data_IF_839052652027
#
_entry.id   IF_839052652027
#
_cell.length_a   1.000
_cell.length_b   1.000
_cell.length_c   1.000
_cell.angle_alpha   90.00
_cell.angle_beta   90.00
_cell.angle_gamma   90.00
#
_symmetry.space_group_name_H-M   'P 1'
#
loop_
_entity.id
_entity.type
_entity.pdbx_description
1 polymer ?
#
# COMPACT_ATOMS: atom_id res chain seq x y z
N UNK A 1 8.16 -16.75 11.88
CA UNK A 1 7.65 -15.09 11.87
C UNK A 1 8.87 -14.11 12.00
N UNK A 2 9.48 -13.73 10.71
CA UNK A 2 9.55 -12.50 10.71
C UNK A 2 9.39 -12.10 8.63
N UNK A 3 9.38 -11.02 8.56
CA UNK A 3 9.54 -10.40 6.96
C UNK A 3 10.13 -10.98 6.23
N UNK A 4 10.01 -11.33 4.90
CA UNK A 4 10.90 -11.89 3.73
C UNK A 4 10.22 -11.41 2.90
N UNK A 5 9.08 -10.58 2.56
CA UNK A 5 8.74 -9.84 1.29
C UNK A 5 8.24 -8.58 1.60
N UNK A 6 8.50 -7.55 0.66
CA UNK A 6 7.47 -6.40 1.01
C UNK A 6 7.06 -5.93 -0.78
N UNK A 7 5.64 -5.68 -0.86
CA UNK A 7 4.90 -5.56 -1.82
C UNK A 7 4.65 -3.28 -1.87
N UNK A 8 4.32 -3.32 -3.12
CA UNK A 8 3.12 -2.00 -2.59
C UNK A 8 2.79 -1.68 -4.31
N UNK A 9 1.36 -1.15 -3.93
CA UNK A 9 0.80 -0.13 -5.22
C UNK A 9 0.13 0.76 -4.53
N UNK A 10 0.07 1.57 -5.92
CA UNK A 10 -0.44 3.10 -6.05
C UNK A 10 -1.51 2.80 -6.82
N UNK A 11 -2.91 3.03 -6.09
CA UNK A 11 -3.71 2.86 -6.86
C UNK A 11 -4.75 4.44 -6.88
N UNK A 12 -4.48 4.80 -8.84
CA UNK A 12 -5.79 6.23 -8.68
C UNK A 12 -7.15 6.04 -8.30
N UNK A 13 -7.80 6.79 -7.27
CA UNK A 13 -8.74 6.65 -7.16
C UNK A 13 -9.71 7.46 -8.49
N UNK A 14 -10.68 7.05 -8.97
CA UNK A 14 -11.58 7.40 -10.04
C UNK A 14 -12.47 8.31 -9.59
N UNK A 15 -12.69 9.22 -10.89
CA UNK A 15 -13.70 10.09 -10.40
C UNK A 15 -15.03 9.82 -9.79
N UNK A 16 -15.74 10.19 -8.95
CA UNK A 16 -15.37 11.48 -8.20
C UNK A 16 -14.38 11.62 -6.90
N UNK A 17 -13.30 10.97 -7.10
CA UNK A 17 -12.29 10.97 -6.00
C UNK A 17 -12.56 11.28 -4.60
N UNK A 18 -13.70 10.52 -4.34
CA UNK A 18 -14.30 10.59 -2.39
C UNK A 18 -12.95 10.10 -1.80
N UNK A 19 -12.10 10.49 -1.20
CA UNK A 19 -11.14 9.62 -0.13
C UNK A 19 -10.20 10.12 -0.85
N UNK A 20 -9.57 10.97 -1.58
CA UNK A 20 -8.70 11.35 -2.20
C UNK A 20 -8.25 10.96 -2.94
N UNK A 21 -6.71 11.44 -3.99
CA UNK A 21 -6.56 10.88 -5.12
C UNK A 21 -5.79 9.82 -5.42
N UNK A 22 -5.41 8.91 -4.39
CA UNK A 22 -4.76 7.71 -4.79
C UNK A 22 -4.83 7.08 -3.13
N UNK A 23 -4.76 5.74 -3.17
CA UNK A 23 -4.19 5.05 -2.16
C UNK A 23 -2.69 4.51 -1.81
N UNK A 24 -2.19 4.06 -1.15
CA UNK A 24 -0.94 3.32 -0.96
C UNK A 24 -1.57 2.19 -0.03
N UNK A 25 -0.98 0.94 -0.55
CA UNK A 25 -1.37 -0.03 -0.04
C UNK A 25 0.42 -1.02 -0.06
N UNK A 26 0.23 -1.19 0.77
CA UNK A 26 1.40 -2.39 1.17
C UNK A 26 1.36 -3.78 1.50
N UNK A 27 1.81 -4.78 0.96
CA UNK A 27 1.93 -6.38 1.21
C UNK A 27 2.97 -6.65 2.35
N UNK A 28 3.13 -7.19 3.34
CA UNK A 28 3.98 -8.15 3.78
C UNK A 28 3.63 -9.65 3.89
N UNK A 29 4.98 -10.40 3.78
CA UNK A 29 4.80 -11.62 3.83
C UNK A 29 5.86 -11.87 4.80
N UNK A 30 5.82 -13.12 5.80
CA UNK A 30 6.08 -13.76 6.67
C UNK A 30 7.02 -14.95 6.08
N UNK A 31 8.32 -15.09 6.59
CA UNK A 31 9.10 -16.25 6.45
C UNK A 31 8.19 -17.48 6.40
N UNK A 32 7.15 -17.56 7.31
CA UNK A 32 6.19 -18.93 7.75
C UNK A 32 4.73 -18.52 6.93
N UNK A 33 5.34 -17.69 5.22
CA UNK A 33 3.85 -17.66 4.22
C UNK A 33 2.97 -16.80 4.95
N UNK A 34 2.65 -16.30 5.98
CA UNK A 34 1.39 -15.39 6.13
C UNK A 34 1.54 -14.11 5.42
N UNK A 35 0.46 -13.23 4.74
CA UNK A 35 0.51 -12.15 4.42
C UNK A 35 -0.27 -11.42 5.01
N UNK A 36 -0.09 -10.03 4.93
CA UNK A 36 -1.07 -9.28 5.62
C UNK A 36 -1.10 -8.23 4.73
N UNK A 37 -1.97 -7.42 4.14
CA UNK A 37 -2.14 -5.84 3.61
C UNK A 37 -2.70 -5.07 4.61
N UNK A 38 -1.55 -3.86 4.53
CA UNK A 38 -2.30 -2.38 4.85
C UNK A 38 -1.97 -1.07 3.71
N UNK A 39 -2.37 -0.10 4.97
CA UNK A 39 -2.62 0.86 3.91
C UNK A 39 -1.58 2.60 4.43
N UNK A 40 -0.62 3.27 3.60
CA UNK A 40 -0.34 4.06 4.68
C UNK A 40 -0.70 5.24 4.00
N UNK A 41 -1.57 6.22 5.01
CA UNK A 41 -2.08 7.79 5.28
C UNK A 41 -0.74 8.94 5.27
N UNK A 42 -1.26 10.02 4.67
CA UNK A 42 0.02 11.19 5.28
C UNK A 42 1.75 10.73 4.77
N UNK A 43 1.31 10.74 3.67
CA UNK A 43 2.48 10.10 3.04
C UNK A 43 2.83 11.60 2.54
N UNK A 44 4.30 11.99 3.22
CA UNK A 44 4.52 13.78 2.96
C UNK A 44 5.00 14.09 1.60
N UNK A 45 5.45 13.23 0.38
CA UNK A 45 5.92 13.24 -1.21
C UNK A 45 4.52 12.22 -1.71
N UNK A 46 4.44 13.19 -3.01
CA UNK A 46 3.46 11.85 -3.78
C UNK A 46 4.24 10.92 -4.47
N UNK A 47 3.45 9.79 -4.20
CA UNK A 47 3.73 8.62 -5.00
C UNK A 47 4.51 8.80 -6.53
N UNK A 48 5.37 8.53 -6.62
CA UNK A 48 5.92 8.00 -8.22
C UNK A 48 4.96 6.79 -9.02
N UNK A 49 4.34 7.23 -9.88
CA UNK A 49 3.44 6.29 -10.83
C UNK A 49 3.85 6.23 -11.71
#
# INVERSE_FOLDING_TARGET
MTQEAFDYIVVGNPPPAFGGRYFVFVKLTTNDGISGVGEAYCVPFHPDL
#
